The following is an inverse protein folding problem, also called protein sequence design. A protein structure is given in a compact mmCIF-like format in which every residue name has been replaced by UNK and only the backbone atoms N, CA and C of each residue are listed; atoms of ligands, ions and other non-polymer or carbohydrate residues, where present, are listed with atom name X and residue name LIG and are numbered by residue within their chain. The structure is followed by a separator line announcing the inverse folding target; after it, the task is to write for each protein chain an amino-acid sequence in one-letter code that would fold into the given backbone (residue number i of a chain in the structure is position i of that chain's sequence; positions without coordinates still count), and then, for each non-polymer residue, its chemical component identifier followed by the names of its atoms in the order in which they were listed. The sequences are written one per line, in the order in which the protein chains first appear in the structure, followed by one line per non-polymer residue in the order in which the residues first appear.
data_IF_425109520048
#
_entry.id   IF_425109520048
#
_cell.length_a   1.000
_cell.length_b   1.000
_cell.length_c   1.000
_cell.angle_alpha   90.00
_cell.angle_beta   90.00
_cell.angle_gamma   90.00
#
_symmetry.space_group_name_H-M   'P 1'
#
loop_
_entity.id
_entity.type
_entity.pdbx_description
1 polymer ?
#
# COMPACT_ATOMS: atom_id res chain seq x y z
N UNK A 1 -0.33 0.70 32.46
CA UNK A 1 -1.66 0.98 31.60
C UNK A 1 -1.30 1.11 30.23
N UNK A 2 -1.82 0.43 29.14
CA UNK A 2 -1.61 0.69 27.73
C UNK A 2 -1.92 2.07 27.34
N UNK A 3 -1.58 3.48 27.14
CA UNK A 3 -2.02 4.45 26.77
C UNK A 3 -3.56 4.34 25.84
N UNK A 4 -4.55 4.67 26.06
CA UNK A 4 -5.46 4.36 25.07
C UNK A 4 -5.18 5.04 23.60
N UNK A 5 -5.49 4.18 22.78
CA UNK A 5 -5.41 5.03 21.45
C UNK A 5 -6.30 6.34 21.14
N UNK A 6 -7.24 6.52 21.81
CA UNK A 6 -7.55 8.15 21.76
C UNK A 6 -6.84 9.06 22.38
N UNK A 7 -6.10 8.51 23.27
CA UNK A 7 -4.56 9.78 23.74
C UNK A 7 -3.89 9.88 22.87
N UNK A 8 -3.46 8.66 21.96
CA UNK A 8 -2.43 9.38 21.42
C UNK A 8 -2.81 10.21 20.04
N UNK A 9 -4.06 9.87 19.71
CA UNK A 9 -4.70 10.60 18.51
C UNK A 9 -4.83 11.77 19.21
N UNK A 10 -5.48 12.17 20.11
CA UNK A 10 -5.13 13.44 20.41
C UNK A 10 -4.41 14.14 20.78
N UNK A 11 -3.48 13.71 21.33
CA UNK A 11 -1.84 14.50 21.46
C UNK A 11 -0.81 14.22 20.09
N UNK A 12 -1.06 13.78 19.46
CA UNK A 12 -0.07 13.50 18.23
C UNK A 12 -0.58 13.37 16.74
N UNK A 13 -2.07 13.06 16.74
CA UNK A 13 -2.96 12.53 15.33
C UNK A 13 -2.85 13.95 14.67
N UNK A 14 -2.99 15.29 15.08
CA UNK A 14 -2.98 16.87 14.57
C UNK A 14 -1.43 16.96 13.67
N UNK A 15 -0.36 16.35 13.82
CA UNK A 15 0.96 16.05 13.35
C UNK A 15 1.29 15.16 12.16
N UNK A 16 0.36 14.38 12.17
CA UNK A 16 0.95 13.00 11.59
C UNK A 16 -0.45 12.44 10.88
N UNK A 17 -1.86 12.29 11.30
CA UNK A 17 -2.74 12.11 10.52
C UNK A 17 -3.31 13.62 9.74
N UNK A 18 -3.47 12.60 8.14
CA UNK A 18 -3.91 13.84 7.01
C UNK A 18 -5.42 13.64 7.34
N UNK A 19 -6.52 15.23 7.71
CA UNK A 19 -7.75 15.27 8.20
C UNK A 19 -8.74 14.59 6.61
N UNK A 20 -9.59 14.09 6.12
CA UNK A 20 -10.11 13.94 5.07
C UNK A 20 -11.40 13.50 5.53
N UNK A 21 -12.54 14.07 4.57
CA UNK A 21 -14.05 14.34 5.12
C UNK A 21 -14.41 12.49 4.71
N UNK A 22 -15.00 11.98 5.76
CA UNK A 22 -15.59 10.46 5.28
C UNK A 22 -16.59 10.88 4.36
N UNK A 23 -16.44 9.19 3.83
CA UNK A 23 -17.02 9.04 2.88
C UNK A 23 -18.13 7.78 3.24
N UNK A 24 -19.23 7.77 2.20
CA UNK A 24 -20.70 6.14 2.57
C UNK A 24 -20.28 5.37 3.30
N UNK A 25 -18.73 4.92 3.51
CA UNK A 25 -18.57 3.40 3.81
C UNK A 25 -17.56 3.60 5.27
N UNK A 26 -17.38 2.56 5.41
CA UNK A 26 -16.18 2.47 6.77
C UNK A 26 -15.16 2.76 5.82
N UNK A 27 -14.16 3.67 6.61
CA UNK A 27 -12.83 3.74 6.08
C UNK A 27 -13.25 4.36 4.56
N UNK A 28 -13.63 4.68 3.96
CA UNK A 28 -14.02 5.37 2.78
C UNK A 28 -13.76 7.18 3.01
N UNK A 29 -13.66 7.56 1.80
CA UNK A 29 -12.67 9.12 1.76
C UNK A 29 -13.68 9.53 1.06
N UNK A 30 -14.22 10.64 1.16
CA UNK A 30 -15.57 11.91 0.32
C UNK A 30 -13.97 12.03 -0.75
N UNK A 31 -14.84 12.09 -2.34
CA UNK A 31 -14.35 13.02 -3.30
C UNK A 31 -13.60 13.92 -3.57
N UNK A 32 -12.52 14.16 -2.62
CA UNK A 32 -12.35 15.51 -2.02
C UNK A 32 -10.29 15.53 -2.66
N UNK A 33 -10.25 16.84 -2.94
CA UNK A 33 -8.80 16.63 -2.70
C UNK A 33 -7.77 16.88 -1.37
N UNK A 34 -7.12 15.82 -1.92
CA UNK A 34 -5.99 15.60 -0.81
C UNK A 34 -4.93 16.14 -0.95
N UNK A 35 -4.32 17.28 -0.52
CA UNK A 35 -2.99 18.57 -0.44
C UNK A 35 -1.43 16.94 0.10
N UNK A 36 -1.05 16.28 -1.20
CA UNK A 36 -0.12 15.80 -0.08
C UNK A 36 1.27 16.76 0.00
N UNK A 37 1.26 17.86 -0.65
CA UNK A 37 2.46 18.80 -0.29
C UNK A 37 2.28 20.06 0.56
N UNK A 38 1.45 20.41 0.94
CA UNK A 38 0.63 20.86 2.13
C UNK A 38 0.50 19.74 3.47
N UNK A 39 0.20 18.65 3.32
CA UNK A 39 0.29 17.90 4.60
C UNK A 39 1.95 17.63 4.62
N UNK A 40 2.58 17.57 3.99
CA UNK A 40 3.86 17.30 4.33
C UNK A 40 4.20 18.62 4.52
N UNK A 41 4.18 19.72 4.28
CA UNK A 41 4.82 21.19 4.33
C UNK A 41 6.08 21.17 3.67
N UNK A 42 6.17 20.50 2.10
CA UNK A 42 7.34 20.04 1.62
C UNK A 42 7.07 19.20 0.38
N UNK A 43 7.52 19.37 -0.65
CA UNK A 43 7.57 18.47 -1.77
C UNK A 43 9.45 17.76 -1.33
N UNK A 44 8.88 16.27 -1.86
CA UNK A 44 10.36 15.73 -1.44
C UNK A 44 10.25 13.99 -2.52
N UNK A 45 11.08 12.96 -2.18
CA UNK A 45 10.40 11.87 -2.99
C UNK A 45 9.88 11.39 -2.03
N UNK A 46 8.62 10.78 -2.58
CA UNK A 46 7.45 9.88 -1.83
C UNK A 46 7.69 8.38 -1.99
N UNK A 47 7.83 7.65 -0.47
CA UNK A 47 6.87 6.19 -0.46
C UNK A 47 5.69 6.14 -0.15
N UNK A 48 4.91 5.52 -0.29
CA UNK A 48 4.08 5.13 -0.12
C UNK A 48 3.77 3.72 0.81
N UNK A 49 3.41 3.58 1.77
CA UNK A 49 3.27 2.22 2.33
C UNK A 49 1.54 2.00 2.55
N UNK A 50 1.33 0.55 1.74
CA UNK A 50 -0.01 0.40 2.04
C UNK A 50 -0.45 -0.79 2.90
N UNK A 51 -1.60 -0.09 4.12
CA UNK A 51 -1.15 -1.46 5.19
C UNK A 51 -0.35 -1.33 5.91
N UNK A 52 0.79 -0.26 6.54
CA UNK A 52 1.89 -0.30 7.76
C UNK A 52 1.22 -1.08 9.03
N UNK A 53 0.28 -1.47 9.17
CA UNK A 53 -0.03 -2.05 10.15
C UNK A 53 0.11 -1.48 11.33
N UNK A 54 1.35 -1.89 12.32
CA UNK A 54 1.66 -0.45 13.39
C UNK A 54 2.85 0.14 13.28
N UNK A 55 3.16 0.00 11.27
CA UNK A 55 4.03 1.33 11.43
C UNK A 55 5.58 1.23 11.47
N UNK A 56 6.36 -0.12 12.11
CA UNK A 56 7.04 -0.29 12.35
C UNK A 56 8.20 0.55 11.34
N UNK A 57 7.82 -0.57 10.53
CA UNK A 57 8.80 0.03 8.58
C UNK A 57 8.70 1.08 8.53
N UNK A 58 7.64 1.65 8.22
CA UNK A 58 7.12 3.13 8.08
C UNK A 58 7.92 4.15 8.96
N UNK A 59 8.37 3.95 10.10
CA UNK A 59 9.33 5.01 11.42
C UNK A 59 10.20 4.62 11.21
N UNK A 60 10.97 3.35 11.01
CA UNK A 60 12.16 3.49 10.62
C UNK A 60 12.79 3.68 9.46
N UNK A 61 12.08 3.14 8.25
CA UNK A 61 12.07 4.22 6.52
C UNK A 61 12.47 5.68 6.94
N UNK A 62 11.14 6.17 7.54
CA UNK A 62 11.55 7.46 8.22
C UNK A 62 12.70 8.44 8.91
N UNK A 63 12.80 7.98 9.63
CA UNK A 63 14.15 7.67 10.38
C UNK A 63 15.59 7.98 9.43
N UNK A 64 15.76 6.73 8.71
CA UNK A 64 16.78 6.78 8.06
C UNK A 64 17.02 7.71 6.80
N UNK A 65 15.90 8.16 6.30
CA UNK A 65 15.52 8.46 4.65
C UNK A 65 14.96 9.99 5.87
N UNK A 66 15.29 11.08 5.64
CA UNK A 66 14.63 12.40 6.20
C UNK A 66 14.96 13.02 4.78
N UNK A 67 15.51 13.01 3.69
CA UNK A 67 15.09 13.95 2.63
C UNK A 67 13.83 13.30 2.23
N UNK A 68 13.36 12.03 2.54
CA UNK A 68 12.10 11.66 2.21
C UNK A 68 10.54 11.80 2.55
N UNK A 69 9.46 12.10 1.98
CA UNK A 69 8.57 11.84 2.40
C UNK A 69 7.44 10.34 2.55
N UNK A 70 7.01 9.81 3.53
CA UNK A 70 6.30 8.69 3.46
C UNK A 70 4.88 8.83 4.08
N UNK A 71 4.08 8.48 2.98
CA UNK A 71 2.49 8.48 3.28
C UNK A 71 2.44 6.75 3.94
N UNK A 72 1.94 6.55 4.70
CA UNK A 72 0.66 5.63 5.08
C UNK A 72 -0.44 5.64 5.42
N UNK A 73 -1.01 4.63 3.85
CA UNK A 73 -2.95 4.49 3.81
C UNK A 73 -3.44 2.88 4.90
N UNK A 74 -3.97 3.72 5.81
CA UNK A 74 -4.10 2.26 6.79
C UNK A 74 -5.68 2.17 7.39
N UNK A 75 -6.24 1.14 7.08
CA UNK A 75 -7.85 1.34 6.70
C UNK A 75 -8.47 0.90 8.46
N UNK A 76 -7.73 0.26 9.40
CA UNK A 76 -7.95 -0.45 10.15
C UNK A 76 -7.39 0.95 11.51
N UNK A 77 -8.51 1.69 12.31
CA UNK A 77 -8.14 2.70 13.17
C UNK A 77 -7.14 2.10 14.33
N UNK A 78 -7.60 1.19 14.86
CA UNK A 78 -6.16 1.41 15.85
C UNK A 78 -4.95 0.62 15.14
N UNK A 79 -4.56 0.15 14.35
CA UNK A 79 -3.20 0.36 13.02
C UNK A 79 -3.32 1.59 12.87
N UNK A 80 -3.74 2.86 12.61
CA UNK A 80 -3.82 4.06 12.21
C UNK A 80 -3.01 4.34 13.73
N UNK A 81 -3.83 4.71 14.94
CA UNK A 81 -3.15 4.49 15.96
C UNK A 81 -1.96 4.72 16.24
N UNK A 82 -1.89 3.20 16.00
CA UNK A 82 0.01 2.71 16.47
C UNK A 82 0.83 3.18 15.17
N UNK A 83 0.58 3.55 13.90
CA UNK A 83 1.69 4.10 12.73
C UNK A 83 1.58 5.66 13.75
N UNK A 84 0.83 6.02 14.37
CA UNK A 84 0.77 7.72 14.75
C UNK A 84 1.83 7.27 16.02
N UNK A 85 1.27 6.71 16.97
CA UNK A 85 2.25 6.12 18.28
C UNK A 85 3.93 5.92 17.76
N UNK A 86 4.13 5.22 17.02
CA UNK A 86 5.72 4.25 16.56
C UNK A 86 6.37 6.48 15.81
N UNK A 87 5.71 6.67 15.10
CA UNK A 87 6.13 7.81 14.07
C UNK A 87 6.36 9.44 15.30
N UNK A 88 5.47 8.93 15.85
CA UNK A 88 5.85 10.36 17.58
C UNK A 88 7.23 9.80 18.46
N UNK A 89 7.04 8.59 18.60
CA UNK A 89 8.31 7.69 19.41
C UNK A 89 9.39 8.41 18.73
N UNK A 90 9.63 7.64 17.90
CA UNK A 90 10.84 8.07 16.18
C UNK A 90 11.24 9.60 16.78
N UNK A 91 10.23 10.53 16.68
CA UNK A 91 10.59 11.69 16.86
C UNK A 91 10.30 12.46 15.11
N UNK A 92 10.21 11.61 14.41
CA UNK A 92 10.28 11.77 12.50
C UNK A 92 8.94 12.61 11.90
N UNK A 93 9.65 13.79 11.22
CA UNK A 93 8.68 14.44 10.97
C UNK A 93 8.52 14.29 9.41
N UNK A 94 8.54 13.24 8.60
CA UNK A 94 8.17 13.13 7.27
C UNK A 94 7.41 11.95 7.00
N UNK A 95 6.36 12.16 7.61
CA UNK A 95 5.28 10.70 7.81
C UNK A 95 4.40 11.41 7.92
N UNK A 96 3.25 11.20 6.95
CA UNK A 96 1.70 11.24 7.25
C UNK A 96 1.18 9.97 7.06
N UNK A 97 -0.06 9.76 7.73
CA UNK A 97 -0.97 8.83 7.76
C UNK A 97 -2.45 9.04 7.13
N UNK A 98 -2.64 8.72 6.87
CA UNK A 98 -4.48 8.66 5.98
C UNK A 98 -5.28 7.50 6.28
N UNK A 99 -5.82 7.60 7.20
CA UNK A 99 -7.30 6.39 7.86
C UNK A 99 -7.96 6.13 6.70
N UNK A 100 -7.44 5.37 5.85
CA UNK A 100 -8.29 4.92 4.84
C UNK A 100 -8.75 3.56 3.94
N UNK A 101 -9.32 3.39 3.62
CA UNK A 101 -9.65 1.63 2.70
C UNK A 101 -8.48 2.61 0.95
N UNK A 102 -7.48 1.63 1.06
CA UNK A 102 -6.24 2.03 0.57
C UNK A 102 -6.87 1.85 -1.16
N UNK A 103 -7.65 0.57 -1.44
CA UNK A 103 -8.07 0.63 -2.68
C UNK A 103 -9.46 1.81 -2.85
N UNK A 104 -9.83 2.29 -2.00
CA UNK A 104 -10.73 3.34 -2.64
C UNK A 104 -10.01 4.88 -2.36
N UNK A 105 -9.23 5.09 -1.30
CA UNK A 105 -8.54 6.49 -1.12
C UNK A 105 -7.52 6.70 -2.44
N UNK A 106 -6.75 6.15 -2.49
CA UNK A 106 -5.48 6.15 -3.62
C UNK A 106 -6.25 6.64 -4.99
N UNK A 107 -7.10 6.03 -5.85
CA UNK A 107 -7.61 6.95 -6.77
C UNK A 107 -7.95 7.88 -6.54
N UNK A 108 -8.54 8.56 -5.51
CA UNK A 108 -9.14 10.14 -4.97
C UNK A 108 -7.71 10.70 -4.93
N UNK A 109 -6.76 10.37 -3.88
CA UNK A 109 -5.95 10.85 -3.70
C UNK A 109 -4.56 11.36 -4.96
N UNK A 110 -4.92 10.43 -5.88
CA UNK A 110 -3.34 10.31 -6.89
C UNK A 110 -4.39 10.55 -8.08
N UNK A 111 -5.83 11.18 -7.88
CA UNK A 111 -6.72 11.89 -9.26
C UNK A 111 -6.92 10.85 -10.47
N UNK A 112 -6.86 9.93 -10.15
CA UNK A 112 -7.26 9.08 -11.14
C UNK A 112 -8.27 8.63 -11.60
N UNK A 113 -8.17 8.21 -13.23
CA UNK A 113 -9.52 8.09 -14.33
C UNK A 113 -10.02 6.88 -13.16
N UNK A 114 -11.30 6.74 -13.28
CA UNK A 114 -12.32 5.56 -12.50
C UNK A 114 -13.28 5.60 -14.05
N UNK A 115 -13.61 4.11 -14.45
CA UNK A 115 -14.44 4.47 -15.28
C UNK A 115 -15.74 3.33 -14.60
N UNK A 116 -16.69 3.01 -15.13
CA UNK A 116 -18.04 2.43 -14.72
C UNK A 116 -18.11 1.17 -15.04
N UNK A 117 -17.70 0.20 -14.30
CA UNK A 117 -17.45 -1.69 -14.65
C UNK A 117 -18.24 -2.09 -13.65
N UNK A 118 -19.42 -2.27 -13.85
CA UNK A 118 -20.22 -3.36 -13.11
C UNK A 118 -19.78 -4.43 -12.38
N UNK A 119 -18.99 -5.20 -13.44
CA UNK A 119 -19.11 -6.67 -13.73
C UNK A 119 -17.43 -7.07 -12.34
N UNK A 120 -16.69 -5.99 -12.63
CA UNK A 120 -15.03 -6.17 -12.27
C UNK A 120 -15.62 -5.73 -10.44
N UNK A 121 -16.50 -4.49 -10.65
CA UNK A 121 -17.06 -3.82 -9.11
C UNK A 121 -17.72 -4.87 -7.99
N UNK A 122 -18.52 -6.04 -9.15
CA UNK A 122 -19.60 -7.20 -8.09
C UNK A 122 -18.14 -8.35 -8.55
N UNK A 123 -17.06 -8.10 -9.07
CA UNK A 123 -15.86 -9.17 -8.85
C UNK A 123 -15.27 -9.23 -7.57
N UNK A 124 -15.54 -7.98 -6.34
CA UNK A 124 -14.75 -7.84 -5.43
C UNK A 124 -13.56 -6.52 -5.85
N UNK A 125 -12.84 -6.76 -6.83
CA UNK A 125 -11.87 -6.12 -6.95
C UNK A 125 -11.78 -4.44 -7.58
N UNK A 126 -11.85 -3.35 -6.34
CA UNK A 126 -12.21 -2.07 -6.18
C UNK A 126 -13.25 -1.74 -6.86
N UNK A 127 -13.10 -0.32 -7.21
CA UNK A 127 -14.24 0.39 -6.25
C UNK A 127 -15.46 0.45 -6.06
N UNK A 128 -16.08 0.52 -5.04
CA UNK A 128 -16.86 1.09 -4.89
C UNK A 128 -17.20 0.84 -3.40
N UNK A 129 -17.79 2.12 -2.15
CA UNK A 129 -19.10 2.51 -2.18
C UNK A 129 -19.53 3.39 -2.01
N UNK A 130 -19.11 4.76 -2.81
CA UNK A 130 -19.19 5.27 -4.29
C UNK A 130 -18.09 5.60 -4.70
N UNK A 131 -16.89 5.50 -4.48
CA UNK A 131 -15.89 5.97 -5.95
C UNK A 131 -16.26 5.57 -7.10
N UNK A 132 -17.68 5.30 -7.74
CA UNK A 132 -17.57 4.21 -8.68
C UNK A 132 -16.94 4.37 -9.91
N UNK A 133 -16.54 2.39 -9.92
CA UNK A 133 -15.89 2.00 -11.28
C UNK A 133 -14.59 1.57 -11.09
N UNK A 134 -13.96 1.63 -12.11
CA UNK A 134 -12.82 0.66 -11.60
C UNK A 134 -11.50 1.77 -12.22
N UNK A 135 -10.31 2.00 -11.49
CA UNK A 135 -9.54 2.74 -11.81
C UNK A 135 -8.51 2.07 -13.23
N UNK A 136 -8.33 3.03 -14.03
CA UNK A 136 -7.63 2.78 -15.65
C UNK A 136 -6.55 2.70 -15.55
N UNK A 137 -5.80 3.25 -14.17
CA UNK A 137 -4.49 3.93 -13.84
C UNK A 137 -3.66 5.35 -14.38
N UNK A 138 -4.35 5.41 -15.62
CA UNK A 138 -4.07 6.89 -16.02
C UNK A 138 -4.65 7.68 -14.97
N UNK A 139 -3.75 9.21 -15.13
CA UNK A 139 -4.32 10.51 -14.26
C UNK A 139 -5.59 10.99 -14.82
N UNK A 140 -6.25 11.33 -14.80
CA UNK A 140 -7.03 12.04 -14.79
C UNK A 140 -6.92 13.76 -14.58
N UNK A 141 -6.45 14.54 -15.44
CA UNK A 141 -5.88 15.84 -15.11
C UNK A 141 -6.59 16.72 -14.64
N UNK A 142 -7.93 16.40 -15.08
CA UNK A 142 -9.53 17.49 -14.22
C UNK A 142 -9.18 17.16 -12.32
N UNK A 143 -9.04 16.25 -11.82
CA UNK A 143 -8.92 15.98 -10.72
C UNK A 143 -7.63 16.54 -10.14
N UNK A 144 -8.24 17.25 -9.04
CA UNK A 144 -7.19 18.15 -8.19
C UNK A 144 -5.35 16.93 -7.54
N UNK A 145 -6.34 15.73 -7.15
CA UNK A 145 -4.98 14.95 -7.02
C UNK A 145 -4.11 14.71 -7.90
N UNK A 146 -4.58 15.01 -9.35
CA UNK A 146 -3.15 14.62 -10.40
C UNK A 146 -2.45 15.62 -10.31
N UNK A 147 -2.32 16.76 -9.52
CA UNK A 147 -1.38 17.50 -8.85
C UNK A 147 -0.32 17.17 -7.86
N UNK A 148 -0.71 15.72 -7.19
CA UNK A 148 0.26 15.48 -6.01
C UNK A 148 1.33 14.66 -6.73
N UNK A 149 2.33 14.85 -6.27
CA UNK A 149 3.52 14.02 -6.25
C UNK A 149 3.52 12.61 -6.68
N UNK A 150 3.82 11.87 -7.38
CA UNK A 150 3.87 10.27 -7.82
C UNK A 150 5.47 9.99 -6.51
N UNK A 151 4.35 8.66 -6.60
CA UNK A 151 5.39 8.10 -5.63
C UNK A 151 6.43 7.41 -6.55
N UNK A 152 7.88 7.16 -5.79
CA UNK A 152 9.41 6.54 -6.04
C UNK A 152 8.97 5.25 -6.03
N UNK A 153 8.23 4.65 -4.53
CA UNK A 153 8.02 3.75 -4.00
C UNK A 153 6.81 3.26 -3.57
N UNK A 154 6.24 2.17 -3.87
CA UNK A 154 5.08 1.31 -2.97
C UNK A 154 5.41 0.63 -2.20
N UNK A 155 4.98 0.26 -1.33
CA UNK A 155 5.10 -1.13 -0.23
C UNK A 155 4.22 -1.45 0.07
N UNK A 156 3.87 -2.55 -0.02
CA UNK A 156 2.41 -3.59 0.10
C UNK A 156 3.62 -4.44 1.24
N UNK A 157 3.50 -4.54 2.52
CA UNK A 157 4.03 -5.71 2.83
C UNK A 157 3.40 -6.76 3.65
N UNK A 158 3.12 -8.16 3.81
CA UNK A 158 2.45 -8.89 4.33
C UNK A 158 0.81 -8.10 4.49
N UNK A 159 0.28 -7.96 3.42
CA UNK A 159 -1.13 -7.86 3.19
C UNK A 159 -1.85 -9.24 3.76
N UNK A 160 -3.26 -9.09 4.11
CA UNK A 160 -3.78 -10.20 4.18
C UNK A 160 -4.48 -11.46 3.67
N UNK A 161 -3.46 -12.46 3.60
CA UNK A 161 -3.71 -13.36 2.72
C UNK A 161 -4.92 -13.84 2.15
N UNK A 162 -6.09 -13.99 3.32
CA UNK A 162 -7.29 -14.63 3.05
C UNK A 162 -7.15 -15.85 2.54
N UNK A 163 -6.86 -16.54 3.30
CA UNK A 163 -6.13 -17.95 3.42
C UNK A 163 -7.05 -19.07 2.56
N UNK A 164 -8.67 -18.57 2.58
CA UNK A 164 -9.83 -19.86 2.46
C UNK A 164 -9.92 -19.31 0.99
N UNK A 165 -9.81 -20.09 0.14
CA UNK A 165 -10.29 -19.88 -1.44
C UNK A 165 -11.26 -19.14 -1.87
N UNK A 166 -12.59 -19.28 -0.89
CA UNK A 166 -13.97 -18.48 -0.84
C UNK A 166 -13.60 -16.90 -0.90
N UNK A 167 -12.41 -16.66 -0.34
CA UNK A 167 -12.30 -15.26 0.46
C UNK A 167 -10.79 -14.63 -0.24
N UNK A 168 -10.77 -15.05 -1.47
CA UNK A 168 -9.18 -14.70 -2.42
C UNK A 168 -9.97 -13.49 -2.80
N UNK A 169 -11.29 -13.29 -2.92
CA UNK A 169 -11.37 -12.38 -4.13
C UNK A 169 -11.56 -10.83 -2.76
N UNK A 170 -10.77 -11.30 -1.68
CA UNK A 170 -10.73 -9.91 -0.57
C UNK A 170 -9.38 -9.75 -0.66
N UNK A 171 -8.12 -10.49 -1.33
CA UNK A 171 -7.21 -10.20 -1.15
C UNK A 171 -6.84 -8.83 -2.05
N UNK A 172 -6.10 -8.00 -1.64
CA UNK A 172 -5.66 -6.71 -2.22
C UNK A 172 -4.97 -6.40 -3.26
N UNK A 173 -4.08 -7.55 -3.14
CA UNK A 173 -2.91 -7.47 -4.73
C UNK A 173 -4.24 -8.16 -5.82
N UNK A 174 -4.40 -7.60 -6.82
CA UNK A 174 -5.34 -8.09 -7.92
C UNK A 174 -4.78 -6.91 -9.23
N UNK A 175 -5.79 -7.17 -10.49
CA UNK A 175 -5.35 -6.53 -11.42
C UNK A 175 -5.57 -5.00 -11.37
N UNK A 176 -6.67 -4.94 -11.01
CA UNK A 176 -6.82 -3.43 -10.64
C UNK A 176 -6.41 -3.26 -9.58
N UNK A 177 -5.61 -3.43 -8.39
CA UNK A 177 -4.70 -2.61 -7.51
C UNK A 177 -3.93 -2.42 -8.23
N UNK A 178 -3.33 -3.00 -8.95
CA UNK A 178 -2.06 -2.96 -9.60
C UNK A 178 -2.30 -1.67 -10.70
N UNK A 179 -3.22 -1.46 -10.91
CA UNK A 179 -3.60 -0.23 -11.96
C UNK A 179 -3.56 1.15 -10.86
N UNK A 180 -4.26 0.78 -9.73
CA UNK A 180 -4.33 1.57 -8.82
C UNK A 180 -2.85 2.12 -8.50
N UNK A 181 -1.54 1.17 -7.93
CA UNK A 181 -0.47 1.28 -8.06
C UNK A 181 0.26 2.25 -8.70
N UNK A 182 0.19 1.57 -9.83
CA UNK A 182 0.98 1.95 -11.38
C UNK A 182 0.46 3.24 -11.61
N UNK A 183 -1.05 4.20 -11.45
CA UNK A 183 -1.25 5.35 -11.59
C UNK A 183 -0.73 6.51 -10.30
N UNK A 184 -0.40 5.90 -9.64
CA UNK A 184 0.73 6.57 -8.06
C UNK A 184 1.58 6.75 -8.17
N UNK A 185 2.70 5.53 -8.72
CA UNK A 185 3.95 5.37 -9.09
C UNK A 185 4.04 6.46 -10.49
N UNK A 186 5.57 7.27 -10.25
CA UNK A 186 6.39 7.50 -10.97
C UNK A 186 7.03 6.60 -12.42
N UNK A 187 7.16 7.00 -13.76
CA UNK A 187 7.39 6.32 -14.28
C UNK A 187 9.14 5.45 -13.61
N UNK A 188 9.71 4.42 -14.12
CA UNK A 188 10.90 3.51 -12.79
C UNK A 188 10.24 3.17 -11.55
N UNK A 189 9.41 3.84 -10.86
CA UNK A 189 8.93 3.77 -9.87
C UNK A 189 8.85 2.19 -8.91
N UNK A 190 8.74 2.22 -7.84
CA UNK A 190 8.71 0.53 -7.42
C UNK A 190 7.81 0.36 -6.65
N UNK A 191 7.00 -0.93 -6.95
CA UNK A 191 6.53 -1.80 -6.34
C UNK A 191 6.65 -2.93 -5.38
N UNK A 192 7.00 -2.65 -4.24
CA UNK A 192 8.01 -3.62 -3.14
C UNK A 192 6.54 -4.42 -2.54
N UNK A 193 6.67 -5.65 -2.88
CA UNK A 193 5.39 -6.46 -2.12
C UNK A 193 6.49 -7.71 -1.24
N UNK A 194 5.58 -8.05 -0.52
CA UNK A 194 6.07 -9.07 0.61
C UNK A 194 4.87 -10.26 0.86
N UNK A 195 4.97 -11.15 1.48
CA UNK A 195 4.11 -12.09 1.91
C UNK A 195 4.70 -14.01 2.20
N UNK A 196 3.96 -13.88 3.37
CA UNK A 196 4.90 -15.63 4.24
C UNK A 196 3.60 -16.34 3.78
N UNK A 197 2.61 -16.31 2.80
CA UNK A 197 1.40 -17.28 2.16
C UNK A 197 1.71 -17.14 1.00
N UNK A 198 2.53 -18.74 0.18
CA UNK A 198 2.63 -19.02 -0.81
C UNK A 198 1.73 -19.03 -1.92
N UNK A 199 0.57 -19.40 -2.01
CA UNK A 199 -0.70 -19.08 -2.58
C UNK A 199 -1.00 -17.87 -2.75
N UNK A 200 -0.58 -16.61 -1.75
CA UNK A 200 -0.69 -15.35 -2.45
C UNK A 200 0.60 -14.52 -2.77
N UNK A 201 1.91 -15.28 -2.61
CA UNK A 201 3.19 -14.56 -3.76
C UNK A 201 2.84 -15.35 -4.82
N UNK A 202 2.28 -16.58 -5.09
CA UNK A 202 2.32 -16.88 -6.75
C UNK A 202 1.40 -15.68 -6.79
N UNK A 203 0.10 -15.20 -6.58
CA UNK A 203 -1.06 -14.39 -7.22
C UNK A 203 -0.27 -13.19 -7.19
N UNK A 204 0.68 -12.70 -6.71
CA UNK A 204 0.95 -11.09 -6.44
C UNK A 204 2.15 -11.27 -7.42
N UNK A 205 2.58 -12.61 -7.50
CA UNK A 205 3.80 -12.39 -8.95
C UNK A 205 3.11 -12.30 -10.04
N UNK A 206 2.21 -13.37 -10.16
CA UNK A 206 0.98 -13.10 -11.46
C UNK A 206 0.22 -12.12 -12.13
N UNK A 207 0.22 -11.34 -10.92
CA UNK A 207 -0.87 -9.99 -10.67
C UNK A 207 0.25 -8.96 -11.39
N UNK A 208 1.65 -9.11 -10.94
CA UNK A 208 2.60 -8.03 -11.73
C UNK A 208 2.67 -8.29 -12.73
N UNK A 209 2.84 -10.12 -13.26
CA UNK A 209 3.74 -10.27 -14.62
C UNK A 209 2.72 -10.34 -15.76
N UNK A 210 0.78 -10.43 -15.36
CA UNK A 210 0.66 -10.08 -16.32
C UNK A 210 -0.18 -8.69 -16.99
N UNK A 211 0.66 -7.44 -15.36
CA UNK A 211 0.25 -6.22 -16.01
C UNK A 211 0.72 -5.67 -16.57
N UNK A 212 -0.18 -4.84 -17.57
CA UNK A 212 0.62 -4.08 -18.54
C UNK A 212 1.06 -2.88 -18.19
N UNK A 213 1.19 -2.42 -16.79
CA UNK A 213 1.87 -1.70 -16.06
C UNK A 213 3.49 -1.70 -15.64
N UNK A 214 4.09 -2.83 -15.47
CA UNK A 214 4.49 -3.68 -14.99
C UNK A 214 5.62 -4.22 -15.70
N UNK A 215 6.75 -4.31 -15.32
CA UNK A 215 8.21 -5.17 -15.47
C UNK A 215 8.29 -5.53 -13.89
N UNK A 216 8.36 -7.20 -13.92
CA UNK A 216 9.43 -7.70 -12.90
C UNK A 216 10.64 -8.10 -13.08
N UNK A 217 11.87 -7.52 -12.87
CA UNK A 217 13.32 -7.30 -12.58
C UNK A 217 13.53 -9.11 -12.80
N UNK A 218 12.90 -10.01 -11.94
CA UNK A 218 13.21 -11.23 -11.77
C UNK A 218 12.58 -12.48 -12.04
N UNK A 219 12.33 -12.30 -13.28
CA UNK A 219 11.87 -13.74 -14.06
C UNK A 219 12.60 -14.37 -14.31
N UNK A 220 11.99 -15.88 -13.64
CA UNK A 220 12.60 -16.86 -13.31
C UNK A 220 13.46 -17.13 -12.27
N UNK A 221 13.60 -15.99 -11.30
CA UNK A 221 14.69 -16.15 -10.63
C UNK A 221 14.04 -16.91 -9.09
N UNK A 222 14.22 -17.73 -8.75
CA UNK A 222 13.70 -17.73 -7.21
C UNK A 222 12.45 -19.04 -6.76
N UNK A 223 12.76 -19.47 -8.11
CA UNK A 223 11.67 -20.73 -7.86
C UNK A 223 11.11 -21.06 -6.82
N UNK A 224 9.58 -21.66 -6.35
CA UNK A 224 9.53 -22.33 -5.45
C UNK A 224 8.56 -23.54 -5.55
N UNK A 225 9.12 -24.80 -4.85
CA UNK A 225 8.78 -26.10 -5.26
C UNK A 225 7.63 -26.54 -5.19
N UNK A 226 7.06 -25.66 -4.27
CA UNK A 226 5.51 -25.81 -3.79
C UNK A 226 4.07 -25.03 -5.08
N UNK A 227 4.67 -24.10 -5.68
CA UNK A 227 4.85 -23.86 -7.23
C UNK A 227 3.95 -24.42 -7.84
N UNK A 228 2.39 -24.61 -8.37
CA UNK A 228 1.72 -24.94 -9.37
C UNK A 228 2.80 -24.91 -10.83
N UNK A 229 3.78 -24.15 -10.46
CA UNK A 229 4.74 -23.86 -12.03
C UNK A 229 6.03 -24.00 -11.54
N UNK A 230 6.76 -25.48 -10.67
CA UNK A 230 8.23 -25.40 -10.41
C UNK A 230 9.42 -24.29 -10.33
N UNK A 231 9.37 -24.59 -11.57
CA UNK A 231 10.28 -24.48 -12.30
C UNK A 231 10.28 -22.58 -12.83
N UNK A 232 9.37 -21.78 -12.41
CA UNK A 232 8.83 -20.62 -12.96
C UNK A 232 9.69 -19.58 -12.44
N UNK A 233 9.66 -19.34 -10.93
CA UNK A 233 10.41 -18.40 -10.73
C UNK A 233 9.69 -17.37 -10.37
N UNK A 234 10.27 -15.65 -10.70
CA UNK A 234 9.81 -14.78 -10.59
C UNK A 234 9.79 -13.78 -9.29
N UNK A 235 10.83 -14.49 -8.39
CA UNK A 235 10.80 -13.60 -6.75
C UNK A 235 11.70 -13.15 -6.53
N UNK A 236 11.75 -11.71 -6.33
CA UNK A 236 13.00 -10.96 -5.25
C UNK A 236 13.60 -11.32 -4.75
N UNK A 237 14.76 -11.11 -4.46
CA UNK A 237 16.01 -11.19 -3.28
C UNK A 237 14.61 -10.30 -1.73
N UNK A 238 15.09 -10.73 -0.77
CA UNK A 238 14.14 -9.89 0.27
C UNK A 238 15.07 -7.80 0.10
N UNK A 239 13.89 -7.32 0.32
CA UNK A 239 14.45 -6.09 0.42
C UNK A 239 14.96 -5.45 1.46
N UNK A 240 16.78 -5.14 1.08
CA UNK A 240 17.17 -4.83 2.32
C UNK A 240 17.30 -3.79 3.13
N UNK A 241 16.26 -2.77 2.95
CA UNK A 241 15.84 -1.51 3.43
C UNK A 241 14.07 -2.02 4.24
N UNK A 242 13.68 -3.18 4.13
CA UNK A 242 13.01 -3.78 4.63
C UNK A 242 13.64 -4.13 6.45
N UNK A 243 13.03 -3.35 7.43
CA UNK A 243 13.22 -3.60 9.01
C UNK A 243 12.38 -5.36 9.05
N UNK A 244 13.41 -6.04 9.43
CA UNK A 244 12.56 -7.06 10.25
C UNK A 244 11.88 -6.90 11.75
N UNK A 245 10.59 -7.09 11.04
CA UNK A 245 9.36 -6.82 11.96
C UNK A 245 9.04 -7.65 13.04
N UNK A 246 8.26 -7.20 14.28
CA UNK A 246 8.09 -8.02 15.38
C UNK A 246 7.25 -9.03 14.36
N UNK A 247 6.33 -8.74 13.55
CA UNK A 247 5.49 -9.69 12.34
C UNK A 247 6.22 -10.74 11.13
N UNK A 248 7.44 -10.24 11.39
CA UNK A 248 8.29 -10.90 9.56
C UNK A 248 9.16 -12.21 10.91
N UNK A 249 9.61 -11.88 12.03
CA UNK A 249 10.26 -12.50 13.32
C UNK A 249 9.20 -13.94 13.35
N UNK A 250 7.87 -13.46 14.11
CA UNK A 250 6.75 -14.31 14.29
C UNK A 250 7.05 -15.47 13.07
N UNK A 251 6.63 -14.82 11.51
CA UNK A 251 6.65 -15.57 10.89
C UNK A 251 7.91 -16.70 10.58
N UNK A 252 9.35 -16.02 10.64
CA UNK A 252 10.31 -16.93 11.00
C UNK A 252 10.39 -18.18 12.25
N UNK A 253 9.93 -17.46 13.28
CA UNK A 253 9.92 -18.71 14.63
C UNK A 253 8.83 -19.62 14.58
N UNK A 254 7.60 -19.17 13.23
CA UNK A 254 6.74 -20.42 12.45
C UNK A 254 7.33 -21.41 11.54
N UNK A 255 8.25 -20.94 11.06
CA UNK A 255 9.18 -21.77 9.91
C UNK A 255 8.44 -21.05 8.54
N UNK A 256 7.85 -20.05 8.47
CA UNK A 256 7.20 -19.10 7.31
C UNK A 256 8.38 -18.65 7.01
N UNK A 257 8.99 -19.02 5.64
CA UNK A 257 9.90 -17.55 4.54
C UNK A 257 8.59 -17.17 3.94
N UNK A 258 8.93 -15.60 3.63
CA UNK A 258 8.53 -14.98 2.92
C UNK A 258 9.20 -14.78 1.51
N UNK A 259 8.02 -14.49 1.04
CA UNK A 259 8.73 -14.22 -0.36
C UNK A 259 8.75 -12.62 -1.35
N UNK A 260 9.42 -12.10 -1.25
CA UNK A 260 9.39 -10.93 -2.09
C UNK A 260 9.41 -10.83 -3.63
N UNK A 261 8.28 -9.73 -3.63
CA UNK A 261 7.99 -9.71 -5.25
C UNK A 261 8.50 -7.91 -5.88
N UNK A 262 9.07 -7.61 -7.17
CA UNK A 262 9.31 -6.26 -7.35
C UNK A 262 8.23 -6.39 -8.97
N UNK A 263 7.62 -5.16 -9.18
CA UNK A 263 7.02 -4.65 -10.11
C UNK A 263 7.54 -2.99 -9.88
N UNK A 264 8.32 -2.94 -11.20
CA UNK A 264 8.97 -1.79 -12.10
C UNK A 264 8.10 -0.90 -13.11
N UNK A 265 7.45 0.60 -12.46
CA UNK A 265 6.67 0.80 -13.24
C UNK A 265 7.17 1.47 -14.92
N UNK A 266 6.89 0.46 -15.73
CA UNK A 266 6.34 1.09 -17.20
C UNK A 266 6.33 3.21 -17.34
#
# INVERSE_FOLDING_TARGET
MARDFEDVLEEHGPRYLIPVEPGPATASIADSFVDLDAAFGRRAPLVVEIGPGNGEQLAHAAAAHPEWNFLAVEGWHPGAARCVANAARAGVNNVRILEADAAQALPIVFGLEVVDDPEMVAGGFGVDAYGTGVTTGAVDASRPGAANPRAQEAWTFFPDPWRKARHHKRRLVSEVFARTVAGMLEPGGIWRLATDWRDYAWQMRDVVEASEHFDNPHLGERPDAEDPEPARGGFAPRFEGRLLTHFEERGHAAGRVPHDIVGVRR
#
